data_IF_145616074918
#
_entry.id   IF_145616074918
#
_cell.length_a   1.000
_cell.length_b   1.000
_cell.length_c   1.000
_cell.angle_alpha   90.00
_cell.angle_beta   90.00
_cell.angle_gamma   90.00
#
_symmetry.space_group_name_H-M   'P 1'
#
loop_
_entity.id
_entity.type
_entity.pdbx_description
1 polymer ?
#
# COMPACT_ATOMS: atom_id res chain seq x y z
N UNK A 1 12.18 7.96 12.33
CA UNK A 1 12.12 7.05 11.49
C UNK A 1 11.09 5.97 12.54
N UNK A 2 10.34 5.22 12.22
CA UNK A 2 9.54 3.92 12.21
C UNK A 2 10.23 2.67 12.65
N UNK A 3 10.11 1.88 13.49
CA UNK A 3 10.13 0.37 13.61
C UNK A 3 10.03 -0.26 11.67
N UNK A 4 10.62 -1.31 11.50
CA UNK A 4 10.27 -1.91 10.11
C UNK A 4 9.21 -3.10 11.12
N UNK A 5 9.20 -3.32 11.96
CA UNK A 5 8.29 -4.62 12.64
C UNK A 5 7.35 -3.92 13.10
N UNK A 6 6.16 -4.84 12.67
CA UNK A 6 4.70 -4.41 13.36
C UNK A 6 4.42 -4.27 14.53
N UNK A 7 3.60 -3.68 15.34
CA UNK A 7 3.17 -3.42 16.44
C UNK A 7 2.52 -4.70 17.14
N UNK A 8 1.54 -4.76 16.38
CA UNK A 8 0.86 -6.15 16.35
C UNK A 8 0.25 -6.69 15.36
N UNK A 9 0.15 -8.28 15.04
CA UNK A 9 -0.62 -8.58 14.17
C UNK A 9 -1.57 -9.67 15.05
N UNK A 10 -3.01 -9.85 13.96
CA UNK A 10 -4.04 -10.36 14.63
C UNK A 10 -4.78 -10.77 13.35
N UNK A 11 -5.70 -11.87 13.58
CA UNK A 11 -6.26 -12.60 12.90
C UNK A 11 -7.73 -13.22 13.59
N UNK A 12 -9.07 -12.85 13.15
CA UNK A 12 -9.74 -13.15 13.07
C UNK A 12 -10.80 -14.42 12.24
N UNK A 13 -11.23 -15.65 12.76
CA UNK A 13 -12.19 -16.74 11.88
C UNK A 13 -13.07 -16.78 12.58
N UNK A 14 -14.57 -16.90 11.89
CA UNK A 14 -15.24 -16.74 12.38
C UNK A 14 -16.52 -17.88 11.39
N UNK A 15 -17.10 -18.52 12.35
CA UNK A 15 -17.86 -19.16 11.28
C UNK A 15 -19.57 -19.56 11.96
N UNK A 16 -20.46 -19.13 11.26
CA UNK A 16 -21.95 -19.06 11.68
C UNK A 16 -22.90 -19.90 10.77
N UNK A 17 -23.99 -20.46 11.65
CA UNK A 17 -24.49 -21.52 10.83
C UNK A 17 -26.49 -21.13 11.39
N UNK A 18 -26.77 -20.80 10.40
CA UNK A 18 -28.29 -20.95 10.73
C UNK A 18 -29.13 -21.57 9.90
N UNK A 19 -29.81 -22.65 10.25
CA UNK A 19 -30.46 -23.79 9.35
C UNK A 19 -29.48 -24.21 8.61
N UNK A 20 -29.67 -23.85 7.42
CA UNK A 20 -29.24 -24.59 6.20
C UNK A 20 -27.79 -23.84 5.55
N UNK A 21 -27.47 -22.89 6.20
CA UNK A 21 -26.80 -21.34 5.44
C UNK A 21 -25.81 -21.59 6.58
N UNK A 22 -24.47 -21.98 6.35
CA UNK A 22 -23.09 -21.50 6.82
C UNK A 22 -22.50 -20.00 6.43
N UNK A 23 -22.39 -19.56 6.88
CA UNK A 23 -21.47 -17.83 6.53
C UNK A 23 -20.25 -18.37 7.17
N UNK A 24 -18.93 -18.44 6.85
CA UNK A 24 -17.54 -18.52 7.19
C UNK A 24 -16.92 -16.66 6.87
N UNK A 25 -15.79 -15.98 7.53
CA UNK A 25 -15.67 -14.85 7.39
C UNK A 25 -14.31 -15.13 8.36
N UNK A 26 -13.13 -15.15 7.31
CA UNK A 26 -11.91 -14.82 8.20
C UNK A 26 -11.09 -12.80 7.36
N UNK A 27 -10.68 -12.52 8.64
CA UNK A 27 -10.10 -11.25 8.60
C UNK A 27 -8.61 -11.42 9.24
N UNK A 28 -7.81 -10.72 8.43
CA UNK A 28 -6.63 -10.24 9.13
C UNK A 28 -6.30 -8.78 9.37
N UNK A 29 -5.48 -8.20 9.73
CA UNK A 29 -4.61 -7.32 10.01
C UNK A 29 -3.59 -7.11 10.60
N UNK A 30 -2.36 -6.07 10.28
CA UNK A 30 -1.48 -5.67 11.17
C UNK A 30 -1.62 -4.11 11.16
N UNK A 31 -0.60 -3.68 12.52
CA UNK A 31 -0.76 -2.69 13.23
C UNK A 31 0.95 -2.22 13.04
N UNK A 32 0.90 -1.03 12.68
CA UNK A 32 2.35 -0.66 12.59
C UNK A 32 3.57 -1.34 11.62
N UNK A 33 4.56 -0.94 11.68
CA UNK A 33 5.44 -1.26 10.69
C UNK A 33 5.67 -0.35 9.45
N UNK A 34 6.76 -0.14 8.92
CA UNK A 34 7.37 0.70 8.17
C UNK A 34 8.22 -0.01 7.28
N UNK A 35 7.54 0.65 5.63
CA UNK A 35 8.09 -0.32 4.41
C UNK A 35 8.52 0.68 3.59
N UNK A 36 9.55 0.62 2.79
CA UNK A 36 9.80 0.87 1.45
C UNK A 36 9.38 0.87 0.54
N UNK A 37 8.01 1.69 -0.40
CA UNK A 37 7.85 1.31 -1.33
C UNK A 37 8.43 1.30 -2.52
N UNK A 38 9.39 0.52 -3.65
CA UNK A 38 9.57 0.32 -4.74
C UNK A 38 8.90 1.20 -5.49
N UNK A 39 7.57 0.18 -5.88
CA UNK A 39 6.02 0.62 -6.97
C UNK A 39 6.75 1.98 -6.86
N UNK A 40 5.73 2.45 -5.67
CA UNK A 40 5.64 4.70 -5.37
C UNK A 40 7.17 4.90 -5.80
N UNK A 41 8.17 4.78 -5.47
CA UNK A 41 9.40 4.93 -5.70
C UNK A 41 9.13 5.67 -7.48
N UNK A 42 9.18 4.06 -8.14
CA UNK A 42 9.02 3.96 -9.60
C UNK A 42 8.11 4.26 -10.46
N UNK A 43 6.48 5.02 -9.96
CA UNK A 43 5.77 5.33 -10.02
C UNK A 43 6.19 6.88 -10.28
N UNK A 44 6.80 7.57 -9.18
CA UNK A 44 7.62 8.93 -9.34
C UNK A 44 8.28 8.84 -10.75
N UNK A 45 9.39 8.34 -10.27
CA UNK A 45 10.64 8.50 -11.41
C UNK A 45 10.29 8.31 -13.16
N UNK A 46 9.53 7.46 -12.87
CA UNK A 46 8.58 7.44 -14.36
C UNK A 46 7.57 8.27 -14.90
N UNK A 47 6.96 8.73 -13.68
CA UNK A 47 6.06 9.83 -13.76
C UNK A 47 4.49 9.29 -14.00
N UNK A 48 4.21 8.50 -13.68
CA UNK A 48 2.86 7.38 -13.83
C UNK A 48 1.91 7.78 -12.43
N UNK A 49 2.80 8.52 -11.53
CA UNK A 49 2.25 8.79 -10.11
C UNK A 49 1.23 9.81 -10.70
N UNK A 50 -0.27 9.31 -9.65
CA UNK A 50 -1.76 10.43 -9.66
C UNK A 50 -1.11 11.54 -9.22
N UNK A 51 -0.41 11.99 -8.38
CA UNK A 51 0.05 13.30 -7.48
C UNK A 51 1.18 14.26 -8.80
N UNK A 52 1.63 13.30 -9.88
CA UNK A 52 2.83 13.93 -10.80
C UNK A 52 1.94 14.45 -11.93
N UNK A 53 0.55 14.07 -12.13
CA UNK A 53 -0.29 14.75 -12.66
C UNK A 53 -0.84 16.32 -12.45
N UNK A 54 -0.13 17.51 -12.74
CA UNK A 54 -0.10 18.60 -11.72
C UNK A 54 0.17 19.81 -13.04
N UNK A 55 -0.31 21.18 -12.90
CA UNK A 55 0.07 22.20 -13.57
C UNK A 55 1.74 22.68 -13.87
N UNK A 56 2.33 22.03 -12.89
CA UNK A 56 4.13 22.00 -13.06
C UNK A 56 4.35 21.18 -14.04
N UNK A 57 3.43 19.90 -13.94
CA UNK A 57 3.86 19.20 -14.90
C UNK A 57 3.59 19.72 -16.19
N UNK A 58 2.43 20.08 -16.72
CA UNK A 58 1.35 20.70 -17.62
C UNK A 58 2.57 21.65 -18.41
N UNK A 59 2.63 23.03 -17.04
CA UNK A 59 3.76 24.21 -17.91
C UNK A 59 4.88 23.73 -18.27
N UNK A 60 5.86 22.45 -17.79
CA UNK A 60 7.30 22.54 -18.45
C UNK A 60 7.28 21.43 -19.53
N UNK A 61 5.62 21.08 -19.32
CA UNK A 61 5.91 19.53 -20.81
C UNK A 61 4.75 20.34 -22.16
N UNK A 62 4.46 21.17 -21.72
CA UNK A 62 3.43 22.32 -22.82
C UNK A 62 4.25 23.18 -23.23
N UNK A 63 4.73 24.20 -22.52
CA UNK A 63 4.89 25.81 -22.08
C UNK A 63 5.95 25.59 -22.42
N UNK A 64 6.69 24.69 -22.38
CA UNK A 64 8.37 24.47 -21.87
C UNK A 64 8.83 25.64 -20.14
N UNK A 65 8.15 25.39 -19.40
CA UNK A 65 8.59 26.89 -18.47
C UNK A 65 9.03 25.76 -17.51
N UNK A 66 9.71 26.22 -17.30
CA UNK A 66 10.74 25.31 -15.73
C UNK A 66 10.67 26.24 -14.41
N UNK A 67 9.62 26.37 -14.27
CA UNK A 67 9.31 27.52 -12.67
C UNK A 67 8.93 26.73 -11.49
N UNK A 68 8.71 25.72 -11.06
CA UNK A 68 8.52 24.94 -9.88
C UNK A 68 9.65 25.32 -9.19
N UNK A 69 8.67 25.54 -8.00
CA UNK A 69 9.39 26.03 -6.92
C UNK A 69 9.30 25.37 -5.50
N UNK A 70 10.40 24.22 -4.99
CA UNK A 70 10.42 22.84 -3.82
C UNK A 70 9.80 23.85 -2.81
N UNK A 71 8.92 23.48 -1.77
CA UNK A 71 8.35 23.87 -0.78
C UNK A 71 9.30 23.61 0.16
N UNK A 72 9.61 25.12 0.82
CA UNK A 72 11.15 24.80 1.95
C UNK A 72 11.52 26.02 2.29
N UNK A 73 12.77 26.17 3.05
CA UNK A 73 13.78 27.25 2.93
C UNK A 73 15.05 26.60 2.41
N UNK A 74 15.74 27.84 1.82
CA UNK A 74 17.12 28.08 1.16
C UNK A 74 18.13 28.58 2.04
N UNK A 75 19.54 28.59 2.31
CA UNK A 75 20.73 28.57 3.37
C UNK A 75 20.48 29.79 2.05
N UNK A 76 20.72 30.94 2.52
CA UNK A 76 21.07 32.20 2.00
C UNK A 76 22.74 32.72 2.79
N UNK A 77 22.77 32.69 3.93
CA UNK A 77 24.32 32.32 4.25
C UNK A 77 25.25 31.79 5.61
N UNK A 78 25.98 31.87 6.07
CA UNK A 78 26.78 30.99 6.98
C UNK A 78 26.38 29.03 6.45
N UNK A 79 27.49 28.86 7.16
CA UNK A 79 27.11 27.75 7.70
C UNK A 79 27.19 26.13 8.81
N UNK A 80 27.57 25.35 8.50
CA UNK A 80 26.66 24.05 9.22
C UNK A 80 28.13 23.50 9.51
N UNK A 81 28.77 22.98 10.89
CA UNK A 81 29.94 22.55 11.08
C UNK A 81 29.82 20.99 12.19
N UNK A 82 30.57 19.68 11.65
CA UNK A 82 30.32 19.00 12.36
C UNK A 82 31.56 18.19 12.94
N UNK A 83 31.42 17.20 13.83
CA UNK A 83 32.71 16.93 14.29
C UNK A 83 32.90 15.67 13.74
N UNK A 84 33.95 14.84 14.26
CA UNK A 84 34.14 13.60 13.28
C UNK A 84 33.40 12.51 13.73
N UNK A 85 32.14 12.86 14.62
CA UNK A 85 30.94 11.52 14.79
C UNK A 85 29.99 12.41 14.28
N UNK A 86 29.76 13.31 13.27
CA UNK A 86 28.64 13.94 12.56
C UNK A 86 27.73 14.82 13.62
N UNK A 87 28.22 14.94 15.15
CA UNK A 87 27.24 15.73 15.80
C UNK A 87 27.51 17.21 14.98
N UNK A 88 26.36 18.14 15.29
CA UNK A 88 26.40 19.23 15.09
C UNK A 88 26.64 20.62 16.18
N UNK A 89 28.23 21.13 15.50
CA UNK A 89 29.34 21.61 17.11
C UNK A 89 28.84 23.15 16.53
N UNK A 90 28.56 23.59 15.60
CA UNK A 90 28.17 25.03 15.19
C UNK A 90 27.44 24.76 14.09
N UNK A 91 26.52 26.43 13.84
CA UNK A 91 25.67 26.15 12.99
C UNK A 91 25.08 27.60 12.75
N UNK A 92 25.22 28.01 11.82
CA UNK A 92 25.29 29.87 11.88
C UNK A 92 24.46 30.11 10.57
N UNK A 93 24.01 29.41 9.80
CA UNK A 93 23.05 29.25 8.75
C UNK A 93 22.06 29.81 8.84
N UNK A 94 22.01 31.15 8.26
CA UNK A 94 20.47 32.08 7.75
C UNK A 94 19.71 31.37 6.98
N UNK A 95 18.36 31.01 7.08
CA UNK A 95 17.42 30.82 6.25
C UNK A 95 16.30 31.54 5.83
N UNK A 96 15.99 31.93 4.59
CA UNK A 96 14.96 32.59 3.50
C UNK A 96 14.02 31.54 3.02
N UNK A 97 12.75 31.76 2.55
CA UNK A 97 11.53 30.83 2.08
C UNK A 97 12.32 30.48 0.76
N UNK A 98 12.02 29.38 -0.19
CA UNK A 98 12.67 28.73 -0.97
C UNK A 98 12.16 29.51 -2.39
N UNK A 99 12.84 30.50 -3.22
CA UNK A 99 12.44 31.01 -4.33
C UNK A 99 13.06 30.81 -5.97
N UNK A 100 13.79 29.16 -5.64
CA UNK A 100 14.68 28.59 -6.31
C UNK A 100 13.77 28.35 -7.53
N UNK A 101 13.79 28.13 -8.58
CA UNK A 101 12.87 27.62 -9.86
C UNK A 101 13.56 26.47 -10.15
N UNK A 102 13.28 25.48 -10.50
CA UNK A 102 13.85 24.66 -11.28
C UNK A 102 12.56 23.24 -12.56
N UNK A 103 13.64 22.79 -12.62
CA UNK A 103 11.94 21.78 -13.26
C UNK A 103 11.85 20.90 -12.87
N UNK A 104 10.84 20.58 -12.96
CA UNK A 104 9.44 19.86 -12.13
C UNK A 104 10.15 18.09 -11.79
N UNK A 105 10.51 17.82 -13.66
CA UNK A 105 11.37 16.53 -13.67
C UNK A 105 12.26 16.50 -13.06
N UNK A 106 13.74 17.23 -13.02
CA UNK A 106 14.34 17.22 -12.57
C UNK A 106 14.10 16.89 -10.75
N UNK A 107 13.19 17.99 -10.40
CA UNK A 107 12.68 17.65 -8.85
C UNK A 107 12.23 16.69 -8.02
N UNK A 108 11.89 16.26 -9.15
CA UNK A 108 10.91 14.41 -9.26
C UNK A 108 11.54 13.42 -8.79
N UNK A 109 12.47 13.47 -9.82
CA UNK A 109 13.99 12.61 -9.76
C UNK A 109 15.02 12.56 -9.18
N UNK A 110 15.18 14.07 -8.64
CA UNK A 110 16.37 13.90 -7.32
C UNK A 110 15.49 13.70 -6.16
N UNK A 111 14.40 13.87 -6.22
CA UNK A 111 13.18 13.66 -4.85
C UNK A 111 13.08 12.23 -4.38
N UNK A 112 13.14 11.61 -5.35
CA UNK A 112 12.78 10.09 -5.67
C UNK A 112 14.10 9.19 -6.45
N UNK A 113 14.95 9.35 -5.83
CA UNK A 113 16.35 8.71 -6.79
C UNK A 113 16.09 7.25 -6.95
N UNK A 114 16.87 6.85 -7.94
CA UNK A 114 16.50 5.32 -8.04
C UNK A 114 18.11 5.11 -7.33
N UNK A 115 18.76 4.95 -7.06
CA UNK A 115 19.74 4.70 -5.91
C UNK A 115 20.42 6.11 -5.10
N UNK A 116 20.81 5.68 -3.75
CA UNK A 116 21.69 6.51 -2.99
C UNK A 116 20.19 7.50 -2.39
N UNK A 117 20.73 7.65 -0.54
CA UNK A 117 19.99 8.73 0.03
C UNK A 117 18.56 9.17 0.53
N UNK A 118 17.83 9.37 -0.27
CA UNK A 118 16.29 9.34 0.39
C UNK A 118 15.30 8.86 -0.02
N UNK A 119 15.94 7.48 0.44
CA UNK A 119 14.58 6.20 0.26
C UNK A 119 13.24 6.64 1.64
N UNK A 120 13.88 6.89 2.46
CA UNK A 120 12.39 7.91 3.81
C UNK A 120 11.53 8.70 2.98
N UNK A 121 11.41 8.68 1.83
CA UNK A 121 10.14 9.58 1.16
C UNK A 121 8.97 8.61 0.58
N UNK A 122 9.70 7.42 0.48
CA UNK A 122 8.52 6.27 -0.05
C UNK A 122 8.67 5.35 0.90
N UNK A 123 8.54 5.32 2.44
CA UNK A 123 8.93 4.59 3.41
C UNK A 123 6.99 5.14 4.16
N UNK A 124 6.45 3.98 4.14
CA UNK A 124 5.18 4.25 4.52
C UNK A 124 4.88 3.07 5.68
N UNK A 125 3.76 3.60 6.69
CA UNK A 125 3.04 2.82 7.44
C UNK A 125 2.40 1.75 6.69
N UNK A 126 2.59 0.12 6.77
CA UNK A 126 2.08 -1.12 6.86
C UNK A 126 0.83 -1.36 7.64
N UNK A 127 0.18 -0.62 8.29
CA UNK A 127 -0.60 -1.00 8.97
C UNK A 127 -1.95 -1.09 7.95
N UNK A 128 -2.82 -2.67 7.92
CA UNK A 128 -3.55 -2.61 7.01
C UNK A 128 -4.54 -3.37 7.70
N UNK A 129 -5.66 -3.93 7.05
CA UNK A 129 -7.25 -4.59 7.38
C UNK A 129 -7.24 -5.60 5.80
N UNK A 130 -7.60 -7.16 5.52
CA UNK A 130 -7.68 -7.41 5.02
C UNK A 130 -8.86 -8.75 5.54
N UNK A 131 -10.27 -8.56 4.09
CA UNK A 131 -11.24 -9.97 4.13
C UNK A 131 -10.19 -10.52 3.54
N UNK A 132 -9.86 -11.93 3.87
CA UNK A 132 -9.30 -12.49 3.65
C UNK A 132 -10.24 -13.90 2.93
N UNK A 133 -11.37 -13.98 3.43
CA UNK A 133 -12.04 -14.78 2.85
C UNK A 133 -13.57 -14.60 2.92
N UNK A 134 -14.66 -14.48 2.13
CA UNK A 134 -15.74 -14.74 3.00
C UNK A 134 -16.83 -16.25 1.98
N UNK A 135 -17.03 -16.67 2.81
CA UNK A 135 -18.02 -17.77 2.05
C UNK A 135 -19.58 -17.93 2.65
N UNK A 136 -20.28 -18.08 1.62
CA UNK A 136 -21.17 -18.68 2.27
C UNK A 136 -21.87 -20.06 1.35
N UNK A 137 -22.59 -21.09 2.45
CA UNK A 137 -22.76 -21.99 1.52
C UNK A 137 -24.08 -22.19 2.69
N UNK A 138 -24.62 -23.52 1.34
CA UNK A 138 -26.17 -23.57 1.45
C UNK A 138 -26.38 -25.28 1.22
N UNK A 139 -26.77 -26.05 2.48
CA UNK A 139 -26.85 -27.28 2.16
C UNK A 139 -28.06 -27.71 1.99
N UNK A 140 -28.58 -28.45 0.84
CA UNK A 140 -29.76 -28.64 0.25
C UNK A 140 -30.72 -29.63 1.57
N UNK A 141 -32.00 -29.69 1.70
CA UNK A 141 -32.71 -30.51 2.94
C UNK A 141 -32.65 -31.96 2.40
N UNK A 142 -32.89 -32.68 2.69
CA UNK A 142 -32.70 -34.11 2.68
C UNK A 142 -33.74 -34.71 1.58
N UNK A 143 -34.84 -33.85 1.87
CA UNK A 143 -36.08 -34.15 1.10
C UNK A 143 -35.96 -34.35 -0.49
N UNK A 144 -34.88 -32.66 -1.04
CA UNK A 144 -34.60 -32.61 -1.84
C UNK A 144 -33.14 -34.20 -2.40
N UNK A 145 -31.98 -33.68 -1.95
CA UNK A 145 -31.22 -34.46 -2.04
C UNK A 145 -32.12 -35.99 -2.41
N UNK A 146 -32.88 -36.20 -1.64
CA UNK A 146 -33.46 -38.00 -2.13
C UNK A 146 -33.52 -37.94 -3.17
N UNK A 147 -34.51 -37.10 -3.56
CA UNK A 147 -35.27 -37.00 -5.08
C UNK A 147 -34.48 -37.33 -6.56
N UNK A 148 -32.87 -36.71 -5.68
CA UNK A 148 -31.55 -37.24 -6.88
C UNK A 148 -30.86 -38.08 -6.31
N UNK A 149 -31.39 -38.86 -5.63
CA UNK A 149 -30.78 -40.05 -5.54
C UNK A 149 -29.37 -39.74 -4.53
N UNK A 150 -29.10 -38.66 -4.21
CA UNK A 150 -27.64 -38.57 -3.18
C UNK A 150 -28.20 -38.30 -1.31
N UNK A 151 -27.09 -38.17 -0.83
CA UNK A 151 -26.99 -38.43 0.77
C UNK A 151 -26.88 -36.94 0.87
N UNK A 152 -26.42 -36.11 0.27
CA UNK A 152 -26.33 -34.78 0.61
C UNK A 152 -25.83 -34.13 -0.82
N UNK A 153 -25.95 -32.41 -0.92
CA UNK A 153 -25.53 -31.83 -1.76
C UNK A 153 -25.43 -30.10 -0.93
N UNK A 154 -24.02 -29.35 -0.89
CA UNK A 154 -23.84 -28.55 -0.85
C UNK A 154 -23.64 -27.54 -1.67
N UNK A 155 -24.16 -26.00 -1.95
CA UNK A 155 -23.77 -25.00 -2.51
C UNK A 155 -22.98 -24.36 -2.10
N UNK A 156 -21.82 -23.55 -2.28
CA UNK A 156 -21.01 -22.46 -1.89
C UNK A 156 -20.63 -21.44 -3.00
N UNK A 157 -20.64 -20.49 -2.46
CA UNK A 157 -20.07 -18.87 -2.72
C UNK A 157 -18.52 -18.80 -2.30
N UNK A 158 -17.37 -18.43 -2.37
CA UNK A 158 -16.48 -18.52 -1.88
C UNK A 158 -15.87 -17.38 -2.73
N UNK A 159 -15.28 -16.11 -1.77
CA UNK A 159 -14.29 -15.44 -2.15
C UNK A 159 -13.12 -14.95 -1.39
N UNK A 160 -12.07 -14.59 -1.83
CA UNK A 160 -10.98 -14.52 -1.63
C UNK A 160 -10.11 -13.04 -1.68
N UNK A 161 -9.34 -12.36 -0.91
CA UNK A 161 -8.72 -10.98 -0.79
C UNK A 161 -10.41 -10.12 -1.35
N UNK A 162 -11.10 -9.85 -1.15
CA UNK A 162 -12.04 -9.54 -1.49
C UNK A 162 -11.86 -7.94 -1.31
N UNK A 163 -12.05 -7.15 0.16
CA UNK A 163 -11.63 -5.97 0.48
C UNK A 163 -10.10 -6.02 1.26
N UNK A 164 -9.38 -4.92 0.46
CA UNK A 164 -8.08 -4.26 1.46
C UNK A 164 -8.04 -3.25 2.04
N UNK A 165 -8.15 -2.55 3.27
CA UNK A 165 -7.92 -1.62 3.29
C UNK A 165 -6.64 -1.19 4.00
N UNK A 166 -5.98 0.24 3.61
CA UNK A 166 -4.07 0.28 4.22
C UNK A 166 -4.37 1.57 4.46
N UNK A 167 -3.89 2.32 5.54
CA UNK A 167 -3.62 3.72 6.03
C UNK A 167 -2.40 4.43 5.15
N UNK A 168 -1.02 3.83 4.59
CA UNK A 168 -0.31 4.40 3.93
C UNK A 168 0.32 3.88 2.23
N UNK A 169 0.30 2.44 2.88
CA UNK A 169 0.91 1.82 1.47
C UNK A 169 0.09 1.71 0.68
N UNK A 170 0.04 2.46 -0.49
CA UNK A 170 -1.27 2.25 -1.31
C UNK A 170 -1.40 1.50 -2.65
N UNK A 171 0.23 1.53 -2.79
CA UNK A 171 0.40 0.73 -4.63
C UNK A 171 1.00 -0.18 -4.40
N UNK A 172 1.23 -0.83 -3.10
CA UNK A 172 1.78 -2.78 -3.68
C UNK A 172 1.08 -2.90 -1.99
N UNK A 173 1.41 -4.41 -2.28
CA UNK A 173 0.37 -5.36 -1.36
C UNK A 173 1.44 -4.77 0.28
N UNK A 174 1.01 -4.56 1.22
CA UNK A 174 1.43 -4.45 2.99
C UNK A 174 1.99 -5.81 2.82
N UNK A 175 1.17 -7.16 2.85
CA UNK A 175 1.60 -8.12 2.76
C UNK A 175 2.88 -8.85 2.93
N UNK A 176 2.98 -8.34 1.71
CA UNK A 176 4.32 -9.54 1.34
C UNK A 176 5.59 -8.40 1.64
N UNK A 177 6.66 -9.25 2.14
CA UNK A 177 7.98 -8.79 2.87
C UNK A 177 8.80 -7.58 2.42
N UNK A 178 8.75 -7.32 1.06
CA UNK A 178 8.89 -6.57 0.17
C UNK A 178 8.36 -5.86 -1.10
N UNK A 179 8.19 -4.91 -1.17
CA UNK A 179 7.63 -3.95 -2.39
C UNK A 179 8.69 -4.14 -3.09
N UNK A 180 8.85 -5.20 -4.02
CA UNK A 180 9.92 -4.62 -5.28
C UNK A 180 8.91 -5.29 -6.77
N UNK A 181 8.71 -4.70 -6.62
CA UNK A 181 7.06 -4.59 -7.88
C UNK A 181 6.89 -5.27 -7.78
N UNK A 182 7.36 -6.46 -7.28
CA UNK A 182 6.19 -8.14 -6.94
C UNK A 182 4.45 -7.81 -7.15
N UNK A 183 3.94 -8.86 -7.92
CA UNK A 183 2.31 -8.77 -8.22
C UNK A 183 1.61 -9.13 -6.91
N UNK A 184 0.37 -7.54 -6.85
CA UNK A 184 -0.56 -7.82 -5.57
C UNK A 184 -1.05 -8.88 -5.33
N UNK A 185 -2.07 -9.43 -4.16
CA UNK A 185 -3.05 -10.52 -4.11
C UNK A 185 -3.89 -10.32 -4.74
N UNK A 186 -4.04 -11.42 -5.53
CA UNK A 186 -5.35 -11.42 -6.03
C UNK A 186 -6.61 -11.52 -5.80
N UNK A 187 -7.53 -11.20 -6.14
CA UNK A 187 -8.72 -11.45 -5.93
C UNK A 187 -9.36 -12.39 -6.68
N UNK A 188 -10.29 -13.23 -5.61
CA UNK A 188 -10.60 -14.34 -6.33
C UNK A 188 -12.10 -14.78 -5.67
N UNK A 189 -13.29 -15.18 -6.68
CA UNK A 189 -14.07 -15.65 -6.69
C UNK A 189 -14.82 -16.45 -7.25
N UNK A 190 -15.69 -17.40 -6.48
CA UNK A 190 -15.37 -18.87 -7.04
C UNK A 190 -16.91 -19.77 -6.34
N UNK A 191 -17.07 -20.59 -7.08
CA UNK A 191 -18.69 -21.42 -6.70
C UNK A 191 -18.32 -22.63 -6.77
N UNK A 192 -18.77 -23.73 -5.63
CA UNK A 192 -18.27 -24.83 -4.58
C UNK A 192 -19.09 -25.61 -4.98
N UNK A 193 -19.57 -26.91 -5.74
CA UNK A 193 -20.32 -27.82 -5.30
C UNK A 193 -20.03 -29.30 -4.70
N UNK A 194 -20.55 -29.62 -3.40
CA UNK A 194 -20.32 -30.60 -2.79
C UNK A 194 -21.21 -31.60 -3.01
N UNK A 195 -20.79 -32.67 -3.67
CA UNK A 195 -21.96 -34.05 -2.98
C UNK A 195 -21.60 -35.13 -2.54
N UNK A 196 -22.40 -35.70 -1.83
CA UNK A 196 -22.39 -36.82 -0.60
C UNK A 196 -23.16 -38.26 -1.84
N UNK A 197 -22.46 -38.75 -2.00
CA UNK A 197 -23.10 -39.63 -2.57
C UNK A 197 -23.32 -41.17 -1.83
#
# INVERSE_FOLDING_TARGET
>A
MGNEYPDWIWGLSTTLRYKDWTLGISLDGRVGGMAYSRTEQTMWNTGVHPDSDNKWRYDEVVNGKKNYVGQGVKVVSGKVEYDTTGKIVSDTRVFAPNDTQVSYESYIKNYNPWSGGKVYQNVHDCTFLKLRELSLLYTMPKSVCEKIHMKGVTLGLIGQNLLIWMKEFKYADPDVDSDDLNSPSMRYVGFNVKFDL
#
